data_IF_097633559506
#
_entry.id   IF_097633559506
#
_cell.length_a   1.000
_cell.length_b   1.000
_cell.length_c   1.000
_cell.angle_alpha   90.00
_cell.angle_beta   90.00
_cell.angle_gamma   90.00
#
_symmetry.space_group_name_H-M   'P 1'
#
loop_
_entity.id
_entity.type
_entity.pdbx_description
1 polymer ?
#
# COMPACT_ATOMS: atom_id res chain seq x y z
N UNK A 1 -28.26 -53.55 -20.64
CA UNK A 1 -27.23 -53.26 -20.29
C UNK A 1 -27.31 -51.67 -20.92
N UNK A 2 -27.37 -50.75 -20.01
CA UNK A 2 -26.38 -49.92 -20.20
C UNK A 2 -26.30 -48.68 -19.05
N UNK A 3 -25.13 -49.03 -18.58
CA UNK A 3 -24.83 -48.10 -17.13
C UNK A 3 -23.93 -46.76 -18.21
N UNK A 4 -24.54 -45.47 -17.83
CA UNK A 4 -24.51 -44.30 -18.24
C UNK A 4 -22.82 -43.79 -17.53
N UNK A 5 -21.62 -43.89 -18.84
CA UNK A 5 -20.14 -43.29 -18.25
C UNK A 5 -20.50 -41.85 -17.53
N UNK A 6 -19.99 -41.76 -15.90
CA UNK A 6 -19.86 -40.47 -15.36
C UNK A 6 -18.81 -40.27 -15.60
N UNK A 7 -17.81 -39.73 -16.30
CA UNK A 7 -16.20 -39.19 -16.66
C UNK A 7 -16.65 -38.01 -15.58
N UNK A 8 -15.85 -38.48 -14.79
CA UNK A 8 -15.32 -37.00 -13.55
C UNK A 8 -14.19 -36.54 -13.88
N UNK A 9 -14.49 -34.84 -14.27
CA UNK A 9 -13.63 -34.33 -15.76
C UNK A 9 -12.14 -34.07 -14.06
N UNK A 10 -10.86 -34.29 -14.73
CA UNK A 10 -10.13 -34.41 -14.18
C UNK A 10 -9.66 -32.86 -13.02
N UNK A 11 -8.91 -33.38 -11.69
CA UNK A 11 -8.95 -32.21 -10.80
C UNK A 11 -8.03 -30.81 -11.49
N UNK A 12 -8.54 -29.75 -11.89
CA UNK A 12 -8.09 -28.70 -11.67
C UNK A 12 -6.59 -28.74 -11.00
N UNK A 13 -5.55 -28.50 -11.41
CA UNK A 13 -4.09 -27.87 -10.80
C UNK A 13 -4.11 -26.45 -10.21
N UNK A 14 -3.83 -26.57 -8.51
CA UNK A 14 -3.86 -25.08 -8.32
C UNK A 14 -3.22 -24.23 -9.06
N UNK A 15 -4.04 -23.04 -9.74
CA UNK A 15 -3.36 -21.96 -10.81
C UNK A 15 -2.50 -21.28 -9.65
N UNK A 16 -1.35 -21.60 -9.45
CA UNK A 16 -0.25 -20.78 -8.73
C UNK A 16 -0.51 -19.57 -9.55
N UNK A 17 -1.31 -18.20 -8.73
CA UNK A 17 -1.61 -17.20 -9.03
C UNK A 17 0.30 -16.40 -8.65
N UNK A 18 0.55 -16.55 -9.65
CA UNK A 18 2.10 -16.13 -9.73
C UNK A 18 1.66 -14.05 -9.77
N UNK A 19 1.61 -13.85 -8.33
CA UNK A 19 1.71 -12.63 -8.31
C UNK A 19 3.08 -11.73 -8.68
N UNK A 20 3.59 -12.54 -9.59
CA UNK A 20 4.77 -11.69 -10.10
C UNK A 20 4.52 -10.28 -10.21
N UNK A 21 4.70 -9.08 -9.93
CA UNK A 21 4.34 -7.94 -10.13
C UNK A 21 4.92 -7.82 -11.43
N UNK A 22 4.52 -7.79 -12.57
CA UNK A 22 4.55 -7.40 -14.22
C UNK A 22 5.81 -5.65 -14.05
N UNK A 23 6.89 -5.76 -13.81
CA UNK A 23 7.18 -4.48 -13.98
C UNK A 23 7.05 -3.70 -15.46
N UNK A 24 5.61 -2.97 -14.98
CA UNK A 24 5.36 -1.88 -16.26
C UNK A 24 6.21 -0.77 -16.11
N UNK A 25 7.11 -0.34 -17.05
CA UNK A 25 7.72 0.46 -17.28
C UNK A 25 6.67 1.81 -17.01
N UNK A 26 7.02 2.59 -15.58
CA UNK A 26 6.52 3.80 -15.29
C UNK A 26 6.63 5.15 -15.80
N UNK A 27 5.68 5.15 -16.69
CA UNK A 27 5.53 6.43 -17.63
C UNK A 27 6.19 7.66 -16.80
N UNK A 28 7.76 8.33 -16.56
CA UNK A 28 8.19 9.32 -16.24
C UNK A 28 7.89 10.60 -16.78
N UNK A 29 7.46 11.39 -16.48
CA UNK A 29 7.67 12.61 -16.90
C UNK A 29 8.96 12.89 -17.63
N UNK A 30 9.31 13.41 -19.08
CA UNK A 30 10.86 14.06 -19.57
C UNK A 30 10.97 15.81 -19.87
N UNK A 31 9.80 16.45 -18.77
CA UNK A 31 9.71 18.03 -19.03
C UNK A 31 10.77 18.27 -18.59
N UNK A 32 11.68 19.02 -18.68
CA UNK A 32 12.37 19.82 -18.13
C UNK A 32 11.70 21.02 -16.83
N UNK A 33 12.22 20.31 -15.73
CA UNK A 33 11.91 21.27 -14.64
C UNK A 33 12.90 22.20 -13.76
N UNK A 34 11.88 23.34 -13.67
CA UNK A 34 12.78 24.42 -13.60
C UNK A 34 12.48 24.64 -12.48
N UNK A 35 13.28 24.92 -11.33
CA UNK A 35 13.07 25.44 -9.96
C UNK A 35 12.60 26.34 -9.80
N UNK A 36 11.47 26.51 -8.76
CA UNK A 36 10.65 27.38 -8.32
C UNK A 36 11.36 27.82 -7.11
N UNK A 37 11.99 27.46 -6.44
CA UNK A 37 12.37 27.73 -5.15
C UNK A 37 13.44 28.94 -5.93
N UNK A 38 13.69 30.38 -5.54
CA UNK A 38 15.08 31.50 -5.47
C UNK A 38 16.39 30.58 -4.66
N UNK A 39 17.45 31.41 -5.65
CA UNK A 39 18.58 31.12 -4.38
C UNK A 39 18.93 31.83 -3.37
N UNK A 40 18.56 32.55 -3.02
CA UNK A 40 18.23 33.12 -1.64
C UNK A 40 17.18 32.43 -0.40
N UNK A 41 16.40 31.77 -0.36
CA UNK A 41 15.33 30.87 -0.14
C UNK A 41 16.34 29.78 0.92
N UNK A 42 15.82 30.17 2.27
CA UNK A 42 16.74 29.63 3.02
C UNK A 42 15.37 28.53 3.70
N UNK A 43 15.69 27.07 3.37
CA UNK A 43 14.49 25.93 3.95
C UNK A 43 15.01 25.29 4.64
N UNK A 44 13.97 25.92 6.31
CA UNK A 44 14.53 25.45 7.49
C UNK A 44 13.71 23.82 7.24
N UNK A 45 14.07 22.52 7.17
CA UNK A 45 14.08 21.48 7.57
C UNK A 45 13.60 21.18 9.09
N UNK A 46 12.10 21.59 9.38
CA UNK A 46 11.82 21.38 10.54
C UNK A 46 11.27 19.79 10.94
N UNK A 47 12.51 19.12 11.15
CA UNK A 47 12.26 17.58 11.88
C UNK A 47 11.51 18.18 12.92
N UNK A 48 10.71 17.52 13.38
CA UNK A 48 9.51 17.91 14.75
C UNK A 48 10.29 17.78 16.18
N UNK A 49 10.92 18.94 16.48
CA UNK A 49 11.76 18.71 17.62
C UNK A 49 10.73 19.39 18.62
N UNK A 50 9.76 20.18 18.52
CA UNK A 50 8.99 21.22 19.18
C UNK A 50 7.80 20.12 19.38
N UNK A 51 7.73 19.11 20.38
CA UNK A 51 6.96 18.43 21.03
C UNK A 51 5.23 19.29 21.96
N UNK A 52 4.93 20.23 20.98
CA UNK A 52 4.08 21.38 21.75
C UNK A 52 2.90 21.50 20.50
N UNK A 53 2.23 19.69 20.70
CA UNK A 53 0.72 19.70 19.49
C UNK A 53 0.82 18.50 19.56
N UNK A 54 1.57 17.44 19.68
CA UNK A 54 1.77 15.97 19.24
C UNK A 54 0.97 15.40 20.20
N UNK A 55 -0.31 15.17 19.77
CA UNK A 55 -1.49 14.49 20.46
C UNK A 55 -1.46 12.93 19.53
N UNK A 56 -0.78 12.25 20.85
CA UNK A 56 -0.62 10.76 20.62
C UNK A 56 -1.25 9.80 19.73
N UNK A 57 -2.39 10.38 19.03
CA UNK A 57 -3.65 10.31 18.19
C UNK A 57 -3.17 10.66 16.64
N UNK A 58 -2.01 11.44 16.68
CA UNK A 58 -1.93 11.80 14.85
C UNK A 58 0.10 11.69 15.07
N UNK A 59 -0.26 10.15 14.43
CA UNK A 59 1.27 9.86 14.45
C UNK A 59 2.16 10.73 13.12
N UNK A 60 3.12 11.56 13.37
CA UNK A 60 4.31 12.38 12.27
C UNK A 60 4.98 11.10 11.75
N UNK A 61 5.10 9.70 12.54
CA UNK A 61 5.77 8.95 11.07
C UNK A 61 5.07 7.27 11.34
N UNK A 62 5.48 6.78 10.21
CA UNK A 62 5.02 5.91 9.84
C UNK A 62 5.52 4.68 11.57
N UNK A 63 6.42 4.81 11.15
CA UNK A 63 6.77 3.85 13.02
C UNK A 63 5.89 4.33 14.16
N UNK A 64 5.46 5.43 14.34
CA UNK A 64 4.00 5.83 15.61
C UNK A 64 3.07 5.50 14.69
N UNK A 65 2.60 5.13 13.65
CA UNK A 65 1.22 5.06 13.58
C UNK A 65 1.32 3.27 13.51
N UNK A 66 1.89 2.54 13.16
CA UNK A 66 2.09 1.45 13.45
C UNK A 66 2.16 1.06 14.71
N UNK A 67 2.76 1.93 15.64
CA UNK A 67 2.68 1.01 17.19
C UNK A 67 1.65 2.04 17.77
N UNK A 68 1.09 2.82 17.21
CA UNK A 68 -0.69 3.90 17.77
C UNK A 68 -1.52 2.31 18.05
N UNK A 69 -2.15 2.81 19.36
CA UNK A 69 -3.31 1.93 19.92
C UNK A 69 -4.35 1.51 19.05
N UNK A 70 -4.42 2.58 17.14
CA UNK A 70 -5.25 2.43 16.34
C UNK A 70 -4.53 1.37 15.13
N UNK A 71 -3.41 0.98 15.31
CA UNK A 71 -2.39 0.16 14.42
C UNK A 71 -3.55 -1.01 13.92
N UNK A 72 -4.32 -1.68 14.86
CA UNK A 72 -5.02 -2.98 14.61
C UNK A 72 -6.39 -2.38 13.83
N UNK A 73 -6.77 -1.26 13.99
CA UNK A 73 -7.99 -1.10 13.49
C UNK A 73 -7.90 -0.64 12.42
N UNK A 74 -6.93 0.01 11.73
CA UNK A 74 -6.89 0.05 10.13
C UNK A 74 -6.64 -0.79 9.66
N UNK A 75 -6.00 -1.82 10.49
CA UNK A 75 -5.58 -2.99 9.61
C UNK A 75 -6.99 -3.98 9.32
N UNK A 76 -7.45 -4.33 10.30
CA UNK A 76 -8.95 -4.51 10.11
C UNK A 76 -9.76 -3.93 9.29
N UNK A 77 -9.90 -3.00 9.00
CA UNK A 77 -10.65 -2.18 8.49
C UNK A 77 -9.91 -2.39 6.83
N UNK A 78 -8.75 -2.40 6.56
CA UNK A 78 -8.12 -2.93 5.38
C UNK A 78 -8.78 -3.89 5.07
N UNK A 79 -8.68 -5.28 6.00
CA UNK A 79 -8.75 -6.78 5.84
C UNK A 79 -10.33 -6.83 5.19
N UNK A 80 -11.18 -5.94 5.83
CA UNK A 80 -13.08 -6.10 5.40
C UNK A 80 -13.25 -5.26 4.30
N UNK A 81 -12.30 -4.17 4.11
CA UNK A 81 -12.41 -3.59 2.52
C UNK A 81 -11.72 -4.53 0.94
N UNK A 82 -10.67 -5.20 1.48
CA UNK A 82 -10.38 -6.05 1.03
C UNK A 82 -11.46 -7.60 0.36
N UNK A 83 -12.09 -7.65 1.85
CA UNK A 83 -13.13 -8.89 1.26
C UNK A 83 -14.31 -8.27 0.58
N UNK A 84 -14.49 -6.99 0.67
CA UNK A 84 -16.02 -6.34 0.29
C UNK A 84 -15.27 -6.32 -1.22
N UNK A 85 -14.05 -6.39 -1.59
CA UNK A 85 -14.20 -6.60 -3.94
C UNK A 85 -14.72 -7.65 -4.42
#
# INVERSE_FOLDING_TARGET
MEQGNNEIPPPIPPVEQNQHPQEVPLRRSTRERRSVIPDDYVIFLQEHEDDIGLMEDDPINLAQAMRSSNSEKWNDVMKEEMKSM
#
